data_IF_297122918353
#
_entry.id   IF_297122918353
#
_cell.length_a   1.000
_cell.length_b   1.000
_cell.length_c   1.000
_cell.angle_alpha   90.00
_cell.angle_beta   90.00
_cell.angle_gamma   90.00
#
_symmetry.space_group_name_H-M   'P 1'
#
loop_
_entity.id
_entity.type
_entity.pdbx_description
1 polymer ?
#
# COMPACT_ATOMS: atom_id res chain seq x y z
N UNK A 1 -15.32 -15.13 1.34
CA UNK A 1 -13.76 -14.57 1.78
C UNK A 1 -14.14 -13.27 2.15
N UNK A 2 -13.74 -12.77 1.26
CA UNK A 2 -13.51 -11.46 0.97
C UNK A 2 -14.88 -9.84 1.72
N UNK A 3 -15.81 -10.40 1.86
CA UNK A 3 -17.14 -9.58 2.56
C UNK A 3 -16.49 -9.99 4.20
N UNK A 4 -16.20 -10.88 4.63
CA UNK A 4 -16.03 -11.43 6.24
C UNK A 4 -15.08 -10.22 6.49
N UNK A 5 -13.84 -10.56 5.99
CA UNK A 5 -12.73 -9.71 6.33
C UNK A 5 -12.98 -8.15 6.48
N UNK A 6 -13.71 -7.81 4.92
CA UNK A 6 -13.62 -6.25 4.97
C UNK A 6 -14.63 -6.09 6.03
N UNK A 7 -15.88 -6.69 6.52
CA UNK A 7 -16.34 -6.58 7.33
C UNK A 7 -15.31 -6.77 8.95
N UNK A 8 -14.97 -7.39 9.03
CA UNK A 8 -13.89 -7.95 10.20
C UNK A 8 -13.02 -6.54 10.64
N UNK A 9 -12.66 -6.25 9.45
CA UNK A 9 -11.80 -5.10 9.57
C UNK A 9 -11.96 -3.53 9.74
N UNK A 10 -13.67 -3.21 9.39
CA UNK A 10 -14.55 -2.08 9.32
C UNK A 10 -15.16 -1.99 10.79
N UNK A 11 -15.11 -2.98 11.70
CA UNK A 11 -15.65 -3.43 12.99
C UNK A 11 -14.53 -2.63 13.84
N UNK A 12 -13.15 -2.62 13.94
CA UNK A 12 -12.07 -1.70 14.11
C UNK A 12 -12.68 -0.02 14.47
N UNK A 13 -12.64 0.27 15.58
CA UNK A 13 -12.57 1.61 16.12
C UNK A 13 -11.71 2.20 15.48
N UNK A 14 -11.89 3.80 15.97
CA UNK A 14 -10.77 4.93 15.20
C UNK A 14 -9.57 4.61 16.00
N UNK A 15 -9.28 4.20 17.35
CA UNK A 15 -8.67 4.31 18.23
C UNK A 15 -7.91 3.13 18.23
N UNK A 16 -8.44 1.55 18.12
CA UNK A 16 -7.71 0.77 17.02
C UNK A 16 -6.69 0.69 15.96
N UNK A 17 -7.83 1.69 15.43
CA UNK A 17 -6.91 1.57 13.70
C UNK A 17 -5.68 2.37 13.97
N UNK A 18 -5.71 3.71 14.49
CA UNK A 18 -4.51 4.71 15.00
C UNK A 18 -3.68 3.75 15.40
N UNK A 19 -4.07 3.03 16.81
CA UNK A 19 -2.84 2.30 17.60
C UNK A 19 -2.31 1.11 16.50
N UNK A 20 -2.91 0.28 16.32
CA UNK A 20 -1.99 -0.30 15.51
C UNK A 20 -1.30 0.08 13.94
N UNK A 21 -2.04 1.04 13.64
CA UNK A 21 -1.51 1.62 12.40
C UNK A 21 0.19 2.28 12.71
N UNK A 22 0.11 2.83 14.22
CA UNK A 22 1.28 3.42 14.59
C UNK A 22 2.39 2.06 14.68
N UNK A 23 2.20 0.96 15.21
CA UNK A 23 2.59 -0.18 15.55
C UNK A 23 3.04 -0.51 14.21
N UNK A 24 2.89 -0.67 13.61
CA UNK A 24 2.69 -1.33 11.56
C UNK A 24 4.10 -0.42 11.18
N UNK A 25 3.83 1.04 11.30
CA UNK A 25 4.63 2.22 10.53
C UNK A 25 6.13 2.20 11.61
N UNK A 26 6.11 1.81 12.62
CA UNK A 26 7.15 2.20 13.26
C UNK A 26 8.17 0.90 12.76
N UNK A 27 7.27 -0.47 12.79
CA UNK A 27 8.03 -1.61 12.07
C UNK A 27 9.00 -1.31 10.71
N UNK A 28 7.77 -0.78 9.75
CA UNK A 28 8.49 -0.11 7.97
C UNK A 28 9.48 0.83 8.14
N UNK A 29 9.73 1.63 9.32
CA UNK A 29 10.94 2.53 9.33
C UNK A 29 11.83 1.95 9.82
N UNK A 30 11.44 0.70 10.60
CA UNK A 30 13.09 0.55 11.52
C UNK A 30 13.59 -1.29 9.98
N UNK A 31 12.59 -1.29 8.54
CA UNK A 31 13.63 -2.24 7.85
C UNK A 31 14.49 -1.01 7.16
N UNK A 32 15.42 -1.92 7.01
CA UNK A 32 17.12 -1.47 6.19
C UNK A 32 16.41 -1.16 4.54
N UNK A 33 15.57 -1.87 4.29
CA UNK A 33 15.31 -1.65 2.66
C UNK A 33 14.45 -0.21 2.27
N UNK A 34 13.51 -0.21 3.44
CA UNK A 34 13.18 1.33 3.46
C UNK A 34 13.84 2.84 3.85
N UNK A 35 14.69 2.19 5.03
CA UNK A 35 15.35 3.40 5.22
C UNK A 35 16.89 3.57 3.94
N UNK A 36 16.81 2.87 3.10
CA UNK A 36 17.46 2.86 1.97
C UNK A 36 16.88 4.00 0.42
N UNK A 37 15.63 3.22 0.76
CA UNK A 37 14.85 3.50 -0.50
C UNK A 37 14.96 5.53 -0.38
N UNK A 38 14.77 5.76 -2.01
CA UNK A 38 14.59 6.99 -2.19
C UNK A 38 13.46 7.74 -2.71
N UNK A 39 13.00 6.51 -3.10
CA UNK A 39 11.32 7.06 -3.76
C UNK A 39 10.32 5.78 -3.62
N UNK A 40 9.39 6.20 -2.59
CA UNK A 40 8.32 5.07 -1.81
C UNK A 40 7.33 5.34 -2.56
N UNK A 41 7.15 4.54 -2.93
CA UNK A 41 5.55 4.20 -3.35
C UNK A 41 4.53 3.64 -2.24
N UNK A 42 3.55 4.17 -1.76
CA UNK A 42 2.49 3.66 -0.86
C UNK A 42 1.03 4.36 -0.93
N UNK A 43 -0.34 3.94 -0.84
CA UNK A 43 -1.33 3.99 -0.95
C UNK A 43 -1.92 5.31 0.33
N UNK A 44 -3.00 5.93 0.08
CA UNK A 44 -3.86 6.53 0.26
C UNK A 44 -5.03 5.66 0.88
N UNK A 45 -5.04 6.03 2.51
CA UNK A 45 -5.94 4.91 3.35
C UNK A 45 -7.47 4.86 2.63
N UNK A 46 -8.11 4.01 3.12
CA UNK A 46 -9.55 3.76 3.24
C UNK A 46 -10.32 2.92 3.62
N UNK A 47 -10.87 3.04 4.27
CA UNK A 47 -12.19 1.81 4.54
C UNK A 47 -11.65 1.15 5.65
N UNK A 48 -10.70 1.78 6.75
CA UNK A 48 -10.09 1.57 7.90
C UNK A 48 -9.36 0.40 7.25
N UNK A 49 -8.17 1.22 6.55
CA UNK A 49 -6.68 0.33 5.69
C UNK A 49 -6.06 1.11 7.16
N UNK A 50 -4.69 0.04 7.36
CA UNK A 50 -3.50 1.11 7.94
C UNK A 50 -3.06 2.57 7.53
N UNK A 51 -3.35 2.67 8.31
CA UNK A 51 -2.93 4.62 8.11
C UNK A 51 -1.51 4.72 8.13
N UNK A 52 -0.70 4.53 6.88
CA UNK A 52 0.81 5.04 6.34
C UNK A 52 0.90 6.57 6.46
N UNK A 53 0.01 7.57 6.39
CA UNK A 53 0.61 8.87 6.33
C UNK A 53 1.64 9.49 7.17
N UNK A 54 1.33 8.63 8.83
CA UNK A 54 2.86 9.25 9.18
C UNK A 54 4.00 8.77 8.32
N UNK A 55 4.30 7.47 7.50
CA UNK A 55 5.14 7.57 6.85
C UNK A 55 5.78 8.63 5.87
N UNK A 56 4.70 9.39 5.22
CA UNK A 56 4.90 10.56 4.10
C UNK A 56 5.68 11.56 4.82
N UNK A 57 5.45 11.97 6.35
CA UNK A 57 5.68 12.90 6.87
C UNK A 57 7.43 12.74 7.05
N UNK A 58 8.05 11.50 7.13
CA UNK A 58 9.32 10.77 8.01
C UNK A 58 10.03 11.26 6.43
N UNK A 59 9.57 10.83 5.03
CA UNK A 59 9.32 10.46 3.89
C UNK A 59 9.95 12.16 3.13
N UNK A 60 9.62 13.16 3.66
CA UNK A 60 9.57 14.14 3.28
C UNK A 60 10.73 15.47 3.94
N UNK A 61 10.94 14.92 5.10
CA UNK A 61 11.71 15.22 6.46
C UNK A 61 12.91 14.64 6.14
N UNK A 62 13.45 13.84 5.74
CA UNK A 62 14.20 12.68 4.81
C UNK A 62 14.85 12.77 3.69
N UNK A 63 14.11 14.03 2.65
CA UNK A 63 14.18 14.98 1.44
C UNK A 63 14.09 13.42 0.69
N UNK A 64 13.14 12.38 0.97
CA UNK A 64 12.72 11.01 0.49
C UNK A 64 11.18 11.39 -1.00
N UNK A 65 11.38 10.77 -1.98
CA UNK A 65 9.82 11.22 -3.19
C UNK A 65 8.72 10.39 -2.49
N UNK A 66 7.60 10.74 -2.28
CA UNK A 66 6.62 10.09 -1.96
C UNK A 66 5.73 9.88 -3.28
N UNK A 67 5.40 8.73 -3.53
CA UNK A 67 4.66 8.41 -5.09
C UNK A 67 3.29 7.43 -4.61
N UNK A 68 2.46 7.80 -4.93
CA UNK A 68 0.98 7.08 -4.82
C UNK A 68 0.14 7.00 -6.14
N UNK A 69 -0.23 5.48 -5.73
CA UNK A 69 -0.83 5.01 -7.82
C UNK A 69 -2.48 5.81 -7.26
N UNK A 70 -2.39 5.97 -9.05
CA UNK A 70 -3.60 6.50 -9.20
C UNK A 70 -4.53 5.63 -10.60
N UNK A 71 -5.36 5.31 -10.42
CA UNK A 71 -6.27 4.57 -10.68
C UNK A 71 -6.16 4.94 -12.33
N UNK A 72 -5.95 4.12 -13.35
CA UNK A 72 -6.71 4.34 -14.88
C UNK A 72 -7.66 3.48 -15.02
N UNK A 73 -8.72 3.73 -14.81
CA UNK A 73 -10.02 2.25 -14.81
C UNK A 73 -10.08 2.07 -16.41
N UNK A 74 -10.07 2.74 -17.38
CA UNK A 74 -10.08 2.43 -18.94
C UNK A 74 -9.06 1.57 -19.20
N UNK A 75 -7.75 1.72 -18.54
CA UNK A 75 -6.99 0.56 -18.76
C UNK A 75 -6.17 -0.12 -17.58
N UNK A 76 -7.50 -0.51 -17.06
CA UNK A 76 -6.68 -0.87 -15.99
C UNK A 76 -5.79 -0.99 -14.70
N UNK A 77 -4.69 0.14 -15.30
CA UNK A 77 -3.47 0.48 -14.98
C UNK A 77 -3.47 1.22 -13.79
N UNK A 78 -2.15 1.33 -12.89
CA UNK A 78 -1.51 1.90 -12.20
C UNK A 78 -0.77 3.38 -13.01
N UNK A 79 -1.22 4.49 -12.54
CA UNK A 79 -0.07 5.35 -13.48
C UNK A 79 0.41 6.28 -11.68
N UNK A 80 2.14 5.68 -11.75
CA UNK A 80 2.30 6.43 -10.24
C UNK A 80 2.39 7.89 -10.39
N UNK A 81 2.31 8.63 -9.03
CA UNK A 81 2.67 9.83 -9.63
C UNK A 81 3.07 10.38 -8.05
N UNK A 82 4.43 11.10 -8.17
CA UNK A 82 4.42 11.97 -6.86
C UNK A 82 3.97 12.85 -6.48
N UNK A 83 4.14 13.01 -5.28
CA UNK A 83 3.11 14.02 -4.29
C UNK A 83 3.95 14.70 -3.30
N UNK A 84 3.92 16.51 -3.21
CA UNK A 84 4.56 16.96 -2.48
C UNK A 84 3.92 17.82 -1.39
N UNK A 85 2.87 17.57 -1.44
CA UNK A 85 1.65 18.02 -0.48
C UNK A 85 0.67 17.61 -0.68
N UNK A 86 -0.52 16.97 0.46
CA UNK A 86 -1.44 16.47 0.69
C UNK A 86 -1.98 17.35 0.77
N UNK A 87 -2.60 18.68 1.19
CA UNK A 87 -3.68 19.35 0.69
C UNK A 87 -3.40 20.02 -0.81
N UNK A 88 -2.31 20.70 -1.03
CA UNK A 88 -2.25 21.18 -2.22
C UNK A 88 -2.37 20.25 -3.48
N UNK A 89 -1.81 18.91 -3.51
CA UNK A 89 -2.09 18.05 -4.76
C UNK A 89 -3.02 17.34 -4.78
N UNK A 90 -3.91 17.15 -4.06
CA UNK A 90 -4.96 15.94 -4.35
C UNK A 90 -6.45 16.91 -3.69
N UNK A 91 -7.35 16.17 -4.07
CA UNK A 91 -8.50 16.36 -4.86
C UNK A 91 -9.50 14.83 -4.31
N UNK A 92 -10.97 14.60 -4.39
CA UNK A 92 -11.60 13.90 -3.93
C UNK A 92 -12.27 13.61 -5.92
N UNK A 93 -11.66 12.17 -5.72
CA UNK A 93 -11.32 11.17 -6.97
C UNK A 93 -12.48 10.18 -7.18
N UNK A 94 -11.76 9.23 -8.41
CA UNK A 94 -12.84 8.03 -8.45
C UNK A 94 -12.76 7.28 -6.97
N UNK A 95 -14.42 6.81 -6.93
CA UNK A 95 -14.32 6.09 -5.59
C UNK A 95 -14.41 7.04 -4.53
N UNK A 96 -14.31 8.46 -4.79
CA UNK A 96 -14.25 9.27 -3.24
C UNK A 96 -13.12 9.22 -2.39
N UNK A 97 -11.59 8.24 -3.13
CA UNK A 97 -10.29 7.96 -3.05
C UNK A 97 -9.48 9.45 -3.39
N UNK A 98 -8.81 10.14 -2.31
CA UNK A 98 -8.20 11.15 -2.56
C UNK A 98 -6.81 10.59 -4.07
N UNK A 99 -7.49 11.86 -5.39
CA UNK A 99 -6.48 11.40 -6.35
C UNK A 99 -5.32 12.91 -6.63
N UNK A 100 -4.35 12.77 -7.70
CA UNK A 100 -3.49 14.41 -7.35
C UNK A 100 -4.88 15.15 -8.40
N UNK A 101 -4.69 15.96 -8.39
CA UNK A 101 -5.09 17.02 -9.05
C UNK A 101 -4.32 17.04 -10.56
N UNK A 102 -4.98 17.20 -12.15
CA UNK A 102 -5.07 17.50 -13.08
C UNK A 102 -3.58 17.69 -13.09
N UNK A 103 -3.11 19.02 -12.77
CA UNK A 103 -2.46 20.23 -13.02
C UNK A 103 -1.48 19.72 -11.69
N UNK A 104 -1.38 18.78 -11.19
CA UNK A 104 -0.36 18.37 -10.19
C UNK A 104 0.25 16.96 -10.36
N UNK A 105 -0.71 16.09 -11.28
CA UNK A 105 -0.34 15.03 -11.59
C UNK A 105 1.65 15.17 -12.10
N UNK A 106 2.57 13.95 -11.23
CA UNK A 106 3.70 14.08 -11.42
C UNK A 106 3.99 12.52 -11.69
N UNK A 107 3.85 12.00 -12.77
CA UNK A 107 3.77 10.72 -12.82
C UNK A 107 5.45 10.17 -13.20
N UNK A 108 5.33 8.78 -12.67
CA UNK A 108 6.76 8.61 -12.04
C UNK A 108 6.94 7.18 -12.55
N UNK A 109 8.23 7.17 -13.29
CA UNK A 109 8.29 5.67 -13.91
C UNK A 109 8.44 4.20 -12.50
N UNK A 110 7.62 3.64 -13.11
CA UNK A 110 7.79 2.59 -12.25
C UNK A 110 8.88 1.64 -11.59
N UNK A 111 10.24 1.88 -12.77
CA UNK A 111 11.51 1.70 -12.82
C UNK A 111 12.56 2.39 -11.29
N UNK A 112 11.83 3.45 -11.16
CA UNK A 112 12.76 4.66 -10.58
C UNK A 112 11.75 4.44 -8.75
N UNK A 113 10.92 3.74 -8.74
CA UNK A 113 10.19 3.51 -7.35
C UNK A 113 11.65 2.53 -6.65
N UNK A 114 11.80 2.81 -5.78
CA UNK A 114 12.96 1.44 -4.92
C UNK A 114 12.12 0.75 -3.65
N UNK A 115 10.82 1.11 -3.38
CA UNK A 115 10.47 -0.05 -2.30
C UNK A 115 8.51 0.57 -2.60
N UNK A 116 7.65 -0.50 -2.41
CA UNK A 116 6.48 0.09 -2.33
C UNK A 116 5.49 -0.45 -1.07
N UNK A 117 4.47 -0.14 -0.53
CA UNK A 117 4.01 0.00 0.16
C UNK A 117 2.38 -0.70 -0.07
N UNK A 118 2.27 -1.56 0.11
CA UNK A 118 0.71 -2.21 -0.62
C UNK A 118 -0.40 -2.77 0.40
N UNK A 119 -1.60 -2.15 0.21
CA UNK A 119 -2.70 -2.73 0.97
C UNK A 119 -3.46 -3.91 -0.09
N UNK A 120 -4.40 -4.34 0.99
CA UNK A 120 -5.27 -5.83 0.75
C UNK A 120 -6.17 -5.84 1.55
N UNK A 121 -7.05 -6.84 1.15
CA UNK A 121 -8.41 -7.29 1.97
C UNK A 121 -7.69 -8.16 2.88
N UNK A 122 -7.20 -8.89 2.25
CA UNK A 122 -6.45 -10.46 2.89
C UNK A 122 -5.06 -10.95 2.30
N UNK A 123 -4.42 -12.05 3.59
CA UNK A 123 -3.40 -12.10 3.26
C UNK A 123 -3.08 -13.32 3.65
N UNK A 124 -2.17 -14.37 4.04
CA UNK A 124 -1.92 -15.28 3.81
C UNK A 124 -0.15 -15.68 4.82
N UNK A 125 0.24 -16.44 5.59
CA UNK A 125 1.66 -16.68 6.03
C UNK A 125 2.29 -16.45 4.61
N UNK A 126 2.14 -17.60 3.94
CA UNK A 126 3.06 -17.22 2.23
C UNK A 126 3.08 -16.12 2.01
N UNK A 127 2.64 -15.29 2.22
CA UNK A 127 2.51 -13.84 1.96
C UNK A 127 1.56 -13.04 0.49
N UNK A 128 0.57 -14.35 0.29
CA UNK A 128 -0.34 -14.14 -0.63
C UNK A 128 -1.03 -13.12 -0.06
N UNK A 129 -1.46 -12.06 -1.64
CA UNK A 129 -2.32 -11.25 -1.21
C UNK A 129 -3.48 -11.42 -1.93
N UNK A 130 -4.97 -11.16 -1.15
CA UNK A 130 -5.97 -11.13 -1.66
C UNK A 130 -6.68 -9.67 -1.45
N UNK A 131 -6.28 -9.02 -2.78
CA UNK A 131 -6.77 -7.57 -3.45
C UNK A 131 -8.24 -7.13 -3.47
N UNK A 132 -8.89 -6.00 -3.64
CA UNK A 132 -10.42 -5.65 -4.02
C UNK A 132 -11.35 -6.38 -5.45
N UNK A 133 -10.35 -6.80 -5.97
CA UNK A 133 -10.64 -7.81 -7.38
C UNK A 133 -10.29 -7.30 -8.74
N UNK A 134 -9.98 -5.89 -8.75
CA UNK A 134 -9.43 -5.02 -9.59
C UNK A 134 -8.20 -5.66 -10.61
N UNK A 135 -7.32 -6.25 -9.96
CA UNK A 135 -6.02 -6.75 -10.56
C UNK A 135 -5.51 -5.26 -11.04
N UNK A 136 -5.50 -4.64 -10.12
CA UNK A 136 -4.47 -3.06 -10.60
C UNK A 136 -3.05 -3.26 -10.30
N UNK A 137 -3.15 -4.21 -8.96
CA UNK A 137 -1.52 -4.06 -8.51
C UNK A 137 -0.54 -5.29 -9.06
N UNK A 138 -1.76 -6.37 -9.36
CA UNK A 138 -1.60 -7.57 -9.80
C UNK A 138 -0.49 -7.18 -11.35
N UNK A 139 -1.19 -6.44 -12.37
CA UNK A 139 -0.58 -5.44 -13.57
C UNK A 139 0.28 -4.52 -13.32
N UNK A 140 0.44 -3.68 -12.23
CA UNK A 140 1.52 -2.77 -11.49
C UNK A 140 2.70 -3.64 -11.11
N UNK A 141 2.71 -4.40 -10.47
CA UNK A 141 3.85 -4.76 -9.66
C UNK A 141 5.12 -5.62 -10.97
N UNK A 142 4.54 -6.32 -11.68
CA UNK A 142 5.56 -6.87 -12.67
C UNK A 142 6.41 -5.67 -13.78
N UNK A 143 6.06 -4.63 -12.95
CA UNK A 143 6.51 -3.14 -14.13
C UNK A 143 7.60 -2.84 -13.19
N UNK A 144 7.81 -3.11 -12.15
CA UNK A 144 8.95 -2.33 -11.23
C UNK A 144 10.08 -3.48 -11.63
N UNK A 145 11.29 -2.77 -10.87
CA UNK A 145 12.77 -3.89 -10.99
C UNK A 145 12.28 -4.66 -10.01
N UNK A 146 12.45 -6.28 -10.52
CA UNK A 146 12.96 -7.47 -9.82
C UNK A 146 13.36 -7.22 -8.34
N UNK A 147 14.12 -6.57 -7.84
CA UNK A 147 14.63 -6.26 -6.29
C UNK A 147 13.78 -5.47 -5.96
N UNK A 148 12.55 -4.86 -6.19
CA UNK A 148 11.77 -3.79 -5.20
C UNK A 148 11.43 -3.93 -4.19
N UNK A 149 11.44 -4.40 -3.19
CA UNK A 149 10.62 -4.68 -2.01
C UNK A 149 9.05 -4.42 -2.31
N UNK A 150 8.39 -5.50 -2.32
CA UNK A 150 6.61 -5.55 -2.18
C UNK A 150 6.33 -5.47 -0.82
N UNK A 151 5.93 -4.81 -0.15
CA UNK A 151 6.01 -4.57 1.77
C UNK A 151 4.10 -4.62 1.49
N UNK A 152 3.45 -5.83 2.13
CA UNK A 152 2.43 -5.41 2.09
C UNK A 152 1.64 -5.09 3.77
N UNK A 153 1.31 -4.26 4.26
CA UNK A 153 0.52 -3.57 5.78
C UNK A 153 -0.98 -4.78 6.07
N UNK A 154 -1.33 -4.74 7.00
CA UNK A 154 -2.46 -5.25 7.27
C UNK A 154 -2.96 -5.28 8.84
N UNK A 155 -3.88 -5.36 9.36
CA UNK A 155 -4.20 -5.72 10.57
C UNK A 155 -4.32 -7.23 10.81
N UNK A 156 -4.28 -7.60 11.76
CA UNK A 156 -3.99 -9.11 12.38
C UNK A 156 -4.96 -9.84 11.78
N UNK A 157 -6.50 -9.12 11.66
CA UNK A 157 -7.95 -9.84 11.49
C UNK A 157 -7.58 -10.22 9.99
N UNK A 158 -6.93 -9.68 9.12
CA UNK A 158 -6.46 -9.66 7.78
C UNK A 158 -5.86 -11.21 7.35
N UNK A 159 -5.38 -11.51 8.19
CA UNK A 159 -4.83 -12.93 8.37
C UNK A 159 -5.62 -13.97 8.07
N UNK A 160 -5.17 -14.63 7.31
CA UNK A 160 -5.98 -16.05 6.88
C UNK A 160 -5.21 -17.09 7.26
N UNK A 161 -5.26 -18.28 7.04
CA UNK A 161 -4.62 -19.40 6.74
C UNK A 161 -3.92 -19.75 5.98
N UNK A 162 -4.67 -19.23 4.74
CA UNK A 162 -4.40 -19.69 3.38
C UNK A 162 -5.09 -19.43 2.29
N UNK A 163 -4.43 -18.50 1.44
CA UNK A 163 -5.24 -17.99 0.07
C UNK A 163 -4.52 -18.89 -0.90
N UNK A 164 -5.76 -18.98 -2.13
CA UNK A 164 -5.58 -20.07 -3.51
C UNK A 164 -5.30 -18.82 -4.21
N UNK A 165 -3.54 -18.54 -4.55
CA UNK A 165 -3.85 -17.45 -5.94
C UNK A 165 -3.99 -18.36 -7.14
N UNK A 166 -4.34 -17.34 -7.89
CA UNK A 166 -4.30 -17.30 -9.30
C UNK A 166 -3.01 -17.15 -9.75
N UNK A 167 -2.82 -17.80 -11.19
CA UNK A 167 -1.85 -17.96 -12.06
C UNK A 167 -0.87 -16.39 -12.04
N UNK A 168 -2.02 -15.36 -12.06
CA UNK A 168 -1.63 -13.87 -12.00
C UNK A 168 -1.13 -13.09 -10.97
N UNK A 169 -1.72 -13.83 -9.84
CA UNK A 169 -1.05 -12.93 -8.47
C UNK A 169 0.10 -12.91 -8.24
N UNK A 170 0.53 -11.54 -7.61
CA UNK A 170 1.74 -11.34 -7.32
C UNK A 170 1.95 -11.50 -6.15
N UNK A 171 2.85 -12.38 -5.37
CA UNK A 171 2.87 -12.33 -3.84
C UNK A 171 3.55 -12.17 -3.15
N UNK A 172 3.74 -11.44 -2.37
CA UNK A 172 4.31 -9.98 -0.77
C UNK A 172 5.42 -10.80 -0.83
N UNK A 173 6.85 -9.72 -0.93
CA UNK A 173 7.89 -10.27 -0.20
C UNK A 173 7.30 -10.12 1.28
N UNK A 174 7.19 -9.44 1.99
CA UNK A 174 6.80 -9.20 3.12
C UNK A 174 5.24 -8.73 3.50
N UNK A 175 4.31 -9.11 4.45
CA UNK A 175 3.25 -8.57 5.24
C UNK A 175 3.47 -8.50 6.62
N UNK A 176 3.36 -7.24 6.73
CA UNK A 176 3.54 -6.87 7.98
C UNK A 176 2.19 -6.45 8.89
N UNK A 177 1.75 -7.16 9.98
CA UNK A 177 1.02 -6.51 11.00
C UNK A 177 1.15 -5.67 12.47
N UNK A 178 0.10 -5.49 13.17
CA UNK A 178 0.48 -5.26 14.33
C UNK A 178 1.74 -5.88 15.20
N UNK A 179 0.68 -7.26 15.11
CA UNK A 179 1.55 -8.79 15.93
C UNK A 179 2.78 -9.30 14.89
N UNK A 180 2.67 -9.24 14.12
CA UNK A 180 3.35 -10.60 13.26
C UNK A 180 4.48 -9.73 11.91
N UNK A 181 5.15 -10.34 11.82
CA UNK A 181 5.78 -10.14 10.37
C UNK A 181 6.06 -11.35 9.68
N UNK A 182 5.27 -11.60 8.23
CA UNK A 182 5.68 -13.35 7.37
C UNK A 182 6.56 -12.54 6.36
N UNK A 183 7.41 -13.04 5.90
CA UNK A 183 8.28 -13.36 5.28
C UNK A 183 8.09 -14.19 4.24
N UNK A 184 8.58 -14.20 3.10
CA UNK A 184 8.46 -15.70 1.98
C UNK A 184 9.67 -16.12 1.91
#
# INVERSE_FOLDING_TARGET
MRKNILKARMSLDHRQVEEKSAMICEKILNLAEFKKAQTVMAYLPIRNEVDVKPLFRFLWAEGKRLVIPVCDPPNIAIIPSEIIDLADDLEPGTWGILEPKKDKMRPVSPRDIDFVIIPGVAFDPACNRLGYGGGYYDRFLPKLRENTPKIAVAFQVQIVPELVPDVYDIPMDMVITEENGYCR
#
